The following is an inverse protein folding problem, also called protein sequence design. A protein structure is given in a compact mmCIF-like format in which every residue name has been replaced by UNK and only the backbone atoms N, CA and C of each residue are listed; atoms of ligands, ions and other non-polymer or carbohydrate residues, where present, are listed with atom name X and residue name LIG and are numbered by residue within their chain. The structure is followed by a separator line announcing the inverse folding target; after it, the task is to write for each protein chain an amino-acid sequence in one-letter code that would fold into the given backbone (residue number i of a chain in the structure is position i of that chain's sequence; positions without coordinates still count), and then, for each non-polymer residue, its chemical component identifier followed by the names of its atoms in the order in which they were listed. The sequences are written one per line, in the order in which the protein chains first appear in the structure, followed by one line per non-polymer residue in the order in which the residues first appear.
data_IF_210957355313
#
_entry.id   IF_210957355313
#
_cell.length_a   1.000
_cell.length_b   1.000
_cell.length_c   1.000
_cell.angle_alpha   90.00
_cell.angle_beta   90.00
_cell.angle_gamma   90.00
#
_symmetry.space_group_name_H-M   'P 1'
#
loop_
_entity.id
_entity.type
_entity.pdbx_description
1 polymer ?
#
# COMPACT_ATOMS: atom_id res chain seq x y z
N UNK A 1 -17.99 -55.30 11.08
CA UNK A 1 -19.22 -54.29 10.79
C UNK A 1 -19.43 -53.72 12.15
N UNK A 2 -20.01 -54.26 13.25
CA UNK A 2 -20.27 -53.62 14.66
C UNK A 2 -19.58 -53.05 15.08
N UNK A 3 -18.36 -53.10 15.62
CA UNK A 3 -16.72 -52.30 16.35
C UNK A 3 -16.76 -51.14 15.11
N UNK A 4 -17.06 -50.89 13.64
CA UNK A 4 -16.48 -49.86 13.04
C UNK A 4 -17.97 -48.10 13.11
N UNK A 5 -19.11 -49.34 13.39
CA UNK A 5 -20.66 -48.42 13.51
C UNK A 5 -20.46 -47.96 14.97
N UNK A 6 -19.94 -48.29 15.97
CA UNK A 6 -18.93 -47.63 17.07
C UNK A 6 -18.83 -46.88 17.01
N UNK A 7 -17.39 -46.60 15.90
CA UNK A 7 -16.37 -46.03 16.31
C UNK A 7 -17.20 -44.61 15.33
N UNK A 8 -17.62 -44.63 14.62
CA UNK A 8 -18.46 -43.69 13.87
C UNK A 8 -19.26 -42.21 14.87
N UNK A 9 -19.95 -43.42 15.73
CA UNK A 9 -20.80 -42.80 16.54
C UNK A 9 -19.88 -41.72 17.23
N UNK A 10 -18.80 -42.62 18.09
CA UNK A 10 -18.30 -42.30 19.14
C UNK A 10 -17.46 -40.48 18.67
N UNK A 11 -17.16 -40.70 17.19
CA UNK A 11 -16.55 -39.32 16.43
C UNK A 11 -17.77 -37.90 16.24
N UNK A 12 -18.83 -38.93 15.73
CA UNK A 12 -20.36 -38.11 15.41
C UNK A 12 -19.99 -36.98 16.95
N UNK A 13 -19.91 -37.72 18.10
CA UNK A 13 -20.57 -36.62 19.48
C UNK A 13 -19.48 -35.86 19.91
N UNK A 14 -18.53 -35.83 19.26
CA UNK A 14 -17.25 -34.48 19.68
C UNK A 14 -17.50 -33.26 18.53
N UNK A 15 -18.29 -33.21 17.75
CA UNK A 15 -18.93 -32.45 17.14
C UNK A 15 -19.67 -31.27 17.65
N UNK A 16 -20.42 -31.02 18.56
CA UNK A 16 -21.49 -30.39 19.18
C UNK A 16 -20.64 -29.78 20.43
N UNK A 17 -19.71 -29.53 20.53
CA UNK A 17 -19.51 -27.94 21.55
C UNK A 17 -20.03 -26.87 20.52
N UNK A 18 -21.41 -25.97 21.02
CA UNK A 18 -21.91 -25.19 20.96
C UNK A 18 -20.76 -23.82 20.69
N UNK A 19 -20.96 -23.79 19.77
CA UNK A 19 -19.78 -22.14 19.67
C UNK A 19 -20.61 -21.51 20.54
N UNK A 20 -20.76 -20.83 21.85
CA UNK A 20 -20.97 -19.74 22.26
C UNK A 20 -21.44 -18.53 21.70
N UNK A 21 -22.60 -18.12 21.38
CA UNK A 21 -22.36 -16.85 19.80
C UNK A 21 -21.62 -16.20 20.66
N UNK A 22 -20.18 -15.89 20.09
CA UNK A 22 -19.58 -14.50 20.49
C UNK A 22 -20.34 -13.30 20.21
N UNK A 23 -21.02 -13.20 21.34
CA UNK A 23 -21.76 -11.85 21.51
C UNK A 23 -20.67 -10.45 21.62
N UNK A 24 -19.82 -10.48 20.49
CA UNK A 24 -19.36 -9.22 20.08
C UNK A 24 -20.13 -8.39 20.35
N UNK A 25 -19.79 -7.38 21.80
CA UNK A 25 -20.03 -6.08 22.03
C UNK A 25 -20.22 -5.33 20.99
N UNK A 26 -21.32 -4.55 20.65
CA UNK A 26 -21.11 -3.79 19.10
C UNK A 26 -20.46 -1.93 19.85
N UNK A 27 -19.44 -3.02 18.91
CA UNK A 27 -18.57 -1.33 19.58
C UNK A 27 -19.51 0.13 18.91
N UNK A 28 -19.48 0.97 19.63
CA UNK A 28 -19.88 2.29 19.12
C UNK A 28 -19.57 2.78 17.95
N UNK A 29 -19.93 2.83 16.95
CA UNK A 29 -19.74 3.88 15.35
C UNK A 29 -18.34 4.42 15.69
N UNK A 30 -17.97 4.81 16.87
CA UNK A 30 -16.60 6.22 17.07
C UNK A 30 -15.81 5.18 17.34
N UNK A 31 -15.94 4.40 18.31
CA UNK A 31 -14.94 3.08 18.69
C UNK A 31 -14.12 2.62 17.19
N UNK A 32 -15.19 2.49 16.65
CA UNK A 32 -14.90 1.80 15.25
C UNK A 32 -14.46 2.85 14.10
N UNK A 33 -14.10 3.56 14.07
CA UNK A 33 -14.18 4.54 13.36
C UNK A 33 -12.88 5.16 14.32
N UNK A 34 -12.33 5.68 15.22
CA UNK A 34 -10.95 5.74 15.61
C UNK A 34 -9.88 4.37 16.02
N UNK A 35 -10.65 3.25 15.69
CA UNK A 35 -9.75 1.95 15.87
C UNK A 35 -9.13 1.39 14.12
N UNK A 36 -10.13 1.76 13.25
CA UNK A 36 -9.98 1.64 12.26
C UNK A 36 -9.29 2.55 10.87
N UNK A 37 -9.85 4.03 11.77
CA UNK A 37 -9.30 4.81 10.53
C UNK A 37 -8.90 6.06 11.58
N UNK A 38 -7.95 6.14 12.25
CA UNK A 38 -7.81 7.63 13.44
C UNK A 38 -7.55 8.88 12.81
N UNK A 39 -7.36 9.03 11.45
CA UNK A 39 -7.11 10.09 11.04
C UNK A 39 -8.71 10.72 10.10
N UNK A 40 -9.40 10.10 9.73
CA UNK A 40 -10.56 10.44 9.78
C UNK A 40 -11.40 10.50 10.91
N UNK A 41 -11.24 9.82 12.08
CA UNK A 41 -12.01 10.11 13.36
C UNK A 41 -11.81 11.52 13.80
N UNK A 42 -10.23 11.83 14.12
CA UNK A 42 -9.84 13.10 14.08
C UNK A 42 -10.49 14.81 13.11
N UNK A 43 -10.71 13.73 12.17
CA UNK A 43 -10.95 14.92 11.20
C UNK A 43 -12.59 15.11 11.30
N UNK A 44 -12.92 14.12 11.29
CA UNK A 44 -14.65 14.77 11.47
C UNK A 44 -14.82 15.38 12.90
N UNK A 45 -14.51 15.42 14.05
CA UNK A 45 -14.15 15.50 15.36
C UNK A 45 -13.81 17.28 14.82
N UNK A 46 -12.68 17.39 14.25
CA UNK A 46 -12.31 19.05 14.55
C UNK A 46 -13.08 19.57 13.25
N UNK A 47 -14.31 19.36 12.34
CA UNK A 47 -14.88 19.66 11.45
C UNK A 47 -13.59 20.11 10.55
N UNK A 48 -12.48 19.25 9.79
CA UNK A 48 -11.85 19.53 8.99
C UNK A 48 -11.90 19.43 7.66
N UNK A 49 -10.78 19.74 6.56
CA UNK A 49 -10.93 19.67 5.39
C UNK A 49 -10.31 18.25 5.04
N UNK A 50 -10.90 16.94 4.25
CA UNK A 50 -10.07 16.38 3.22
C UNK A 50 -9.76 16.60 1.90
N UNK A 51 -9.08 15.82 1.75
CA UNK A 51 -8.23 15.09 -0.36
C UNK A 51 -9.38 14.44 -0.62
N UNK A 52 -9.79 14.42 -1.69
CA UNK A 52 -10.50 13.13 -2.61
C UNK A 52 -9.61 13.45 -4.00
N UNK A 53 -9.27 12.26 -4.24
CA UNK A 53 -9.02 11.59 -5.87
C UNK A 53 -10.74 10.78 -6.13
N UNK A 54 -10.62 11.57 -7.46
CA UNK A 54 -12.06 11.01 -7.78
C UNK A 54 -11.31 10.37 -9.26
N UNK A 55 -12.05 9.19 -9.31
CA UNK A 55 -11.90 8.92 -10.73
C UNK A 55 -13.23 8.23 -11.20
N UNK A 56 -13.45 9.27 -12.15
CA UNK A 56 -14.98 9.11 -12.91
C UNK A 56 -15.09 7.82 -13.78
N UNK A 57 -13.78 7.80 -14.16
CA UNK A 57 -14.04 6.68 -15.06
C UNK A 57 -14.29 5.17 -14.45
N UNK A 58 -13.67 4.81 -13.01
CA UNK A 58 -13.51 3.37 -12.72
C UNK A 58 -14.27 3.75 -11.31
N UNK A 59 -15.20 4.62 -11.51
CA UNK A 59 -16.31 5.24 -9.98
C UNK A 59 -15.18 5.22 -8.86
N UNK A 60 -13.80 5.29 -8.90
CA UNK A 60 -13.17 5.06 -7.61
C UNK A 60 -13.09 6.15 -7.04
N UNK A 61 -13.38 6.34 -5.46
CA UNK A 61 -12.66 7.32 -4.67
C UNK A 61 -11.77 7.13 -3.34
N UNK A 62 -10.86 8.02 -3.56
CA UNK A 62 -9.75 7.61 -2.22
C UNK A 62 -9.90 9.24 -1.67
N UNK A 63 -9.95 8.85 -0.72
CA UNK A 63 -10.21 9.56 0.46
C UNK A 63 -9.01 9.91 1.55
N UNK A 64 -7.97 11.33 2.01
CA UNK A 64 -6.43 11.27 2.23
C UNK A 64 -7.00 12.81 3.09
N UNK A 65 -6.68 11.98 4.88
CA UNK A 65 -7.22 12.89 5.94
C UNK A 65 -5.36 13.35 6.23
N UNK A 66 -5.75 14.59 7.36
CA UNK A 66 -4.60 15.19 7.96
C UNK A 66 -3.81 13.93 8.92
N UNK A 67 -2.77 14.11 8.57
CA UNK A 67 -1.93 12.71 9.21
C UNK A 67 -1.68 11.78 7.97
N UNK A 68 -2.53 11.86 6.80
CA UNK A 68 -2.07 10.29 5.89
C UNK A 68 -0.76 11.10 5.33
N UNK A 69 0.14 10.16 4.97
CA UNK A 69 1.33 10.09 3.64
C UNK A 69 1.06 10.38 2.21
N UNK A 70 1.28 11.70 1.77
CA UNK A 70 0.65 11.95 0.44
C UNK A 70 2.17 11.73 -0.64
N UNK A 71 1.95 10.61 -1.25
CA UNK A 71 2.91 11.05 -2.80
C UNK A 71 2.78 11.87 -3.71
N UNK A 72 2.75 12.73 -4.24
CA UNK A 72 2.51 13.29 -5.65
C UNK A 72 3.72 13.88 -6.38
N UNK A 73 3.43 14.85 -7.60
CA UNK A 73 4.47 15.45 -8.13
C UNK A 73 4.04 16.54 -8.86
N UNK A 74 4.09 17.62 -8.44
CA UNK A 74 3.76 18.96 -9.11
C UNK A 74 3.89 19.37 -10.25
N UNK A 75 3.50 20.29 -10.97
CA UNK A 75 3.44 20.70 -12.44
C UNK A 75 5.00 21.39 -12.67
N UNK A 76 5.30 21.75 -11.81
CA UNK A 76 7.11 22.45 -11.82
C UNK A 76 8.13 21.14 -12.11
N UNK A 77 7.54 19.79 -11.41
CA UNK A 77 8.25 18.60 -11.18
C UNK A 77 8.75 18.04 -10.36
N UNK A 78 8.57 18.72 -9.48
CA UNK A 78 8.90 18.65 -7.97
C UNK A 78 8.56 17.38 -7.42
N UNK A 79 8.59 16.14 -6.42
CA UNK A 79 8.43 15.13 -6.06
C UNK A 79 7.92 15.26 -4.40
N UNK A 80 6.84 15.04 -3.84
CA UNK A 80 7.46 15.11 -2.71
C UNK A 80 6.41 13.94 -1.79
N UNK A 81 7.02 13.30 -0.90
CA UNK A 81 5.98 12.08 -0.28
C UNK A 81 6.28 12.14 1.42
N UNK A 82 4.98 12.83 1.97
CA UNK A 82 5.03 13.66 2.66
C UNK A 82 4.11 13.24 4.11
N UNK A 83 3.53 13.36 4.87
CA UNK A 83 2.83 13.32 5.79
C UNK A 83 2.10 15.05 5.67
N UNK A 84 0.51 14.86 5.31
CA UNK A 84 -0.03 16.13 5.07
C UNK A 84 -0.47 16.46 6.60
N UNK A 85 0.01 17.87 6.79
CA UNK A 85 -0.01 18.81 7.93
C UNK A 85 -1.20 19.01 8.10
N UNK A 86 -1.49 19.94 7.04
CA UNK A 86 -3.01 20.65 6.92
C UNK A 86 -3.72 20.89 5.41
N UNK A 87 -4.88 20.53 5.53
CA UNK A 87 -5.42 20.73 4.20
C UNK A 87 -6.49 22.02 4.55
N UNK A 88 -6.31 22.91 3.65
CA UNK A 88 -6.94 24.22 3.66
C UNK A 88 -8.34 23.81 2.20
N UNK A 89 -8.80 25.09 2.06
CA UNK A 89 -9.56 24.92 0.84
C UNK A 89 -9.23 24.71 -0.99
N UNK A 90 -8.00 25.42 -0.74
CA UNK A 90 -7.30 24.93 -2.28
C UNK A 90 -5.88 24.45 -1.97
N UNK A 91 -5.63 24.75 -0.53
CA UNK A 91 -4.13 24.31 -0.45
C UNK A 91 -4.08 22.98 0.08
N UNK A 92 -2.47 22.79 0.48
CA UNK A 92 -2.10 21.43 0.80
C UNK A 92 -1.08 21.91 1.61
N UNK A 93 -0.53 21.18 2.99
CA UNK A 93 0.62 21.95 3.51
C UNK A 93 1.27 20.45 4.09
N UNK A 94 2.55 20.80 4.08
CA UNK A 94 3.57 19.40 3.80
C UNK A 94 4.54 19.52 4.96
N UNK A 95 4.75 18.97 5.86
CA UNK A 95 6.41 18.92 6.33
C UNK A 95 7.56 18.31 5.61
N UNK A 96 8.48 19.31 5.60
CA UNK A 96 9.65 18.64 4.26
C UNK A 96 11.17 18.89 5.10
N UNK A 97 11.45 17.84 5.11
CA UNK A 97 12.91 17.61 6.32
C UNK A 97 13.88 17.99 5.32
N UNK A 98 14.05 19.22 4.78
CA UNK A 98 15.58 19.43 4.30
C UNK A 98 17.14 18.77 4.93
N UNK A 99 17.54 17.85 4.26
CA UNK A 99 18.78 17.26 5.10
C UNK A 99 19.97 17.92 4.73
N UNK A 100 19.87 19.17 3.73
CA UNK A 100 21.01 19.89 3.22
C UNK A 100 21.18 20.75 4.50
N UNK A 101 20.32 21.66 4.82
CA UNK A 101 20.31 22.54 5.75
C UNK A 101 19.60 22.20 7.39
N UNK A 102 19.43 20.47 7.46
CA UNK A 102 18.66 19.84 8.69
C UNK A 102 17.88 20.92 9.10
N UNK A 103 16.86 21.62 8.45
CA UNK A 103 15.78 22.14 9.00
C UNK A 103 14.32 21.55 8.44
N UNK A 104 13.10 21.89 9.54
CA UNK A 104 11.94 21.02 8.60
C UNK A 104 11.08 22.39 8.15
N UNK A 105 10.77 22.11 7.16
CA UNK A 105 10.20 23.19 6.16
C UNK A 105 8.58 23.10 6.26
N UNK A 106 8.21 24.01 6.00
CA UNK A 106 6.09 23.87 5.47
C UNK A 106 6.39 24.56 4.17
N UNK A 107 5.58 23.55 3.37
CA UNK A 107 5.51 23.63 2.31
C UNK A 107 3.79 24.13 1.84
N UNK A 108 3.54 25.39 1.78
CA UNK A 108 1.66 25.27 1.26
C UNK A 108 1.92 25.07 -0.59
N UNK A 109 0.96 23.98 -0.91
CA UNK A 109 0.82 23.19 -2.43
C UNK A 109 -0.45 23.91 -2.82
N UNK A 110 -0.85 24.51 -3.53
CA UNK A 110 -1.83 24.53 -4.29
C UNK A 110 -2.51 23.11 -5.54
N UNK A 111 -3.46 22.47 -4.45
CA UNK A 111 -4.28 21.30 -5.21
C UNK A 111 -4.03 21.35 -6.83
N UNK A 112 -4.69 22.69 -7.60
CA UNK A 112 -4.48 22.71 -8.78
C UNK A 112 -3.14 22.28 -9.32
N UNK A 113 -1.78 22.86 -8.68
CA UNK A 113 -0.63 22.98 -9.29
C UNK A 113 0.07 20.73 -8.92
N UNK A 114 -0.83 20.02 -8.36
CA UNK A 114 -0.26 18.84 -8.46
C UNK A 114 -0.83 17.93 -9.91
N UNK A 115 -0.03 17.97 -10.71
CA UNK A 115 0.20 16.56 -11.91
C UNK A 115 -0.30 15.64 -11.36
N UNK A 116 0.29 14.95 -10.34
CA UNK A 116 0.09 13.01 -10.40
C UNK A 116 0.22 13.29 -8.57
N UNK A 117 -0.77 11.99 -8.76
CA UNK A 117 -1.03 11.81 -7.11
C UNK A 117 0.15 10.36 -7.32
N UNK A 118 0.76 9.60 -6.36
CA UNK A 118 1.18 7.94 -5.89
C UNK A 118 0.26 7.73 -5.25
N UNK A 119 0.04 6.31 -5.54
CA UNK A 119 0.12 5.54 -4.23
C UNK A 119 0.22 5.35 -2.81
N UNK A 120 -0.08 5.21 -1.85
CA UNK A 120 0.76 5.38 -0.37
C UNK A 120 2.06 4.05 -0.38
N UNK A 121 2.20 3.48 -1.08
CA UNK A 121 2.67 2.29 -1.54
C UNK A 121 4.29 2.50 -2.64
N UNK A 122 4.14 3.14 -2.92
CA UNK A 122 5.91 3.61 -4.13
C UNK A 122 6.67 2.40 -4.01
N UNK A 123 7.33 2.79 -2.62
CA UNK A 123 8.12 1.82 -2.42
C UNK A 123 7.88 0.12 -1.79
N UNK A 124 6.56 -0.16 -1.54
CA UNK A 124 6.28 -1.59 -1.73
C UNK A 124 6.65 -2.16 -2.63
N UNK A 125 6.15 -1.53 -4.01
CA UNK A 125 6.28 -2.35 -5.60
C UNK A 125 8.06 -2.39 -5.52
N UNK A 126 8.97 -1.62 -5.09
CA UNK A 126 10.29 -1.92 -5.46
C UNK A 126 10.77 -3.10 -4.47
N UNK A 127 10.12 -3.43 -3.11
CA UNK A 127 10.50 -4.25 -2.13
C UNK A 127 10.20 -5.36 -2.92
N UNK A 128 8.87 -5.79 -3.64
CA UNK A 128 8.35 -6.57 -3.93
C UNK A 128 9.09 -7.26 -4.97
N UNK A 129 9.53 -6.11 -6.23
CA UNK A 129 9.93 -6.80 -7.44
C UNK A 129 11.74 -7.53 -7.18
N UNK A 130 11.94 -6.46 -5.66
CA UNK A 130 13.40 -7.17 -5.55
C UNK A 130 13.27 -8.27 -4.99
N UNK A 131 12.30 -8.66 -4.07
CA UNK A 131 11.63 -10.16 -3.05
C UNK A 131 11.18 -11.29 -4.59
N UNK A 132 10.27 -10.96 -5.57
CA UNK A 132 10.06 -11.68 -6.27
C UNK A 132 11.41 -11.91 -7.29
N UNK A 133 12.45 -11.10 -7.68
CA UNK A 133 13.35 -10.85 -8.74
C UNK A 133 14.05 -11.76 -8.35
N UNK A 134 14.44 -11.70 -6.73
CA UNK A 134 15.74 -12.77 -6.63
C UNK A 134 14.45 -14.25 -6.17
N UNK A 135 14.16 -14.36 -5.95
CA UNK A 135 13.72 -15.70 -5.91
C UNK A 135 13.50 -16.33 -7.23
N UNK A 136 13.23 -15.83 -8.32
CA UNK A 136 12.97 -16.20 -9.40
C UNK A 136 14.56 -16.40 -10.51
N UNK A 137 15.26 -15.50 -9.74
CA UNK A 137 16.41 -15.66 -10.26
C UNK A 137 17.64 -16.72 -9.49
N UNK A 138 16.70 -17.25 -8.30
CA UNK A 138 17.86 -18.26 -7.56
C UNK A 138 17.10 -19.60 -8.03
N UNK A 139 15.85 -19.71 -8.27
CA UNK A 139 14.92 -20.82 -8.54
C UNK A 139 16.12 -22.16 -9.44
N UNK A 140 16.74 -21.62 -10.78
CA UNK A 140 17.08 -22.51 -11.35
C UNK A 140 18.21 -22.70 -11.16
N UNK A 141 19.16 -22.06 -9.90
CA UNK A 141 20.24 -22.83 -9.39
C UNK A 141 20.51 -23.72 -8.08
N UNK A 142 18.78 -23.17 -7.47
CA UNK A 142 18.32 -24.50 -6.60
C UNK A 142 18.07 -25.82 -7.37
N UNK A 143 17.29 -25.45 -8.73
CA UNK A 143 17.09 -26.74 -9.65
C UNK A 143 18.44 -27.55 -9.88
N UNK A 144 20.14 -26.92 -10.00
CA UNK A 144 20.12 -27.23 -10.82
C UNK A 144 21.37 -27.98 -9.76
N UNK A 145 21.65 -27.32 -8.48
CA UNK A 145 22.05 -27.76 -7.54
C UNK A 145 21.64 -29.22 -6.44
N UNK A 146 20.23 -29.19 -6.79
CA UNK A 146 19.53 -30.25 -6.17
C UNK A 146 19.46 -31.79 -7.32
N UNK A 147 19.26 -31.11 -8.77
CA UNK A 147 19.62 -32.30 -9.52
C UNK A 147 20.92 -32.75 -9.94
N UNK A 148 21.79 -32.38 -10.16
CA UNK A 148 23.00 -32.45 -10.74
C UNK A 148 24.78 -31.79 -10.15
N UNK A 149 24.28 -31.92 -8.52
CA UNK A 149 24.83 -31.43 -7.51
C UNK A 149 25.97 -30.67 -7.57
N UNK A 150 25.79 -29.57 -8.65
CA UNK A 150 26.29 -28.52 -8.79
C UNK A 150 26.46 -27.28 -8.17
N UNK A 151 27.59 -26.91 -7.53
CA UNK A 151 27.46 -25.83 -5.90
C UNK A 151 26.92 -24.90 -6.82
N UNK A 152 26.23 -23.29 -6.47
CA UNK A 152 25.93 -22.17 -7.15
C UNK A 152 27.19 -21.67 -7.43
N UNK A 153 28.54 -21.62 -7.18
CA UNK A 153 29.84 -20.75 -7.32
C UNK A 153 30.31 -21.40 -8.10
N UNK A 154 30.03 -22.40 -8.70
CA UNK A 154 30.34 -23.31 -10.27
C UNK A 154 29.73 -22.74 -11.21
N UNK A 155 28.35 -22.40 -11.40
CA UNK A 155 27.73 -21.87 -12.11
C UNK A 155 28.18 -20.75 -12.92
N UNK A 156 29.02 -20.25 -13.60
CA UNK A 156 29.16 -18.52 -14.12
C UNK A 156 28.10 -17.71 -15.11
N UNK A 157 27.15 -18.99 -15.77
CA UNK A 157 25.91 -18.32 -16.67
C UNK A 157 25.11 -18.21 -15.46
N UNK A 158 25.03 -18.56 -13.95
CA UNK A 158 23.46 -18.11 -13.14
C UNK A 158 23.92 -16.75 -12.75
N UNK A 159 25.65 -16.65 -12.29
CA UNK A 159 26.11 -15.23 -12.09
C UNK A 159 25.80 -13.47 -12.43
N UNK A 160 25.56 -14.19 -14.25
CA UNK A 160 25.12 -13.14 -15.12
C UNK A 160 23.61 -13.03 -15.28
N UNK A 161 23.23 -14.56 -15.22
CA UNK A 161 21.77 -14.13 -15.37
C UNK A 161 20.88 -13.80 -13.96
N UNK A 162 21.40 -13.66 -13.09
CA UNK A 162 20.71 -13.09 -11.50
C UNK A 162 20.50 -11.91 -11.57
N UNK A 163 21.37 -10.85 -12.06
CA UNK A 163 21.70 -9.43 -12.06
C UNK A 163 20.98 -8.84 -12.89
N UNK A 164 20.78 -9.37 -14.54
CA UNK A 164 19.68 -9.41 -15.57
C UNK A 164 18.34 -9.74 -15.28
N UNK A 165 18.08 -10.50 -14.50
CA UNK A 165 16.78 -11.39 -13.68
C UNK A 165 16.43 -9.62 -13.22
N UNK A 166 16.93 -9.47 -12.02
CA UNK A 166 16.68 -8.83 -11.25
C UNK A 166 16.29 -7.47 -11.53
N UNK A 167 17.37 -6.58 -12.69
CA UNK A 167 17.27 -5.67 -13.50
C UNK A 167 15.49 -5.47 -14.04
N UNK A 168 15.25 -6.73 -14.78
CA UNK A 168 14.17 -6.63 -15.52
C UNK A 168 13.45 -6.62 -14.64
N UNK A 169 13.25 -7.39 -13.73
CA UNK A 169 11.99 -6.95 -12.75
C UNK A 169 12.05 -5.53 -11.83
N UNK A 170 12.70 -5.15 -11.52
CA UNK A 170 12.75 -3.85 -11.52
C UNK A 170 12.47 -2.83 -12.55
N UNK A 171 13.03 -2.64 -13.82
CA UNK A 171 12.30 -2.16 -14.93
C UNK A 171 10.63 -2.28 -15.22
N UNK A 172 10.59 -3.79 -14.92
CA UNK A 172 8.90 -4.22 -15.28
C UNK A 172 7.81 -3.54 -14.13
N UNK A 173 8.26 -3.40 -13.24
CA UNK A 173 8.20 -2.76 -11.45
C UNK A 173 7.59 -1.45 -11.70
N UNK A 174 8.83 -0.73 -12.51
CA UNK A 174 8.94 0.83 -12.56
C UNK A 174 7.94 1.36 -13.64
N UNK A 175 7.91 0.43 -14.85
CA UNK A 175 7.20 0.34 -15.66
C UNK A 175 5.11 0.42 -15.42
N UNK A 176 5.02 -0.99 -14.53
CA UNK A 176 3.98 -1.36 -14.43
C UNK A 176 2.94 -0.05 -13.62
N UNK A 177 1.95 0.55 -14.13
CA UNK A 177 0.81 0.97 -14.16
C UNK A 177 0.57 0.96 -12.39
N UNK A 178 0.90 0.48 -11.84
CA UNK A 178 0.73 0.20 -10.40
C UNK A 178 1.55 0.96 -9.33
N UNK A 179 3.02 1.43 -10.06
CA UNK A 179 3.94 2.20 -9.51
C UNK A 179 3.92 3.76 -9.79
N UNK A 180 3.14 3.74 -11.18
CA UNK A 180 3.05 4.78 -11.90
C UNK A 180 2.29 5.55 -11.64
N UNK A 181 1.92 5.92 -10.42
CA UNK A 181 1.20 7.59 -9.76
C UNK A 181 -0.02 7.22 -10.83
N UNK A 182 -0.70 8.22 -10.37
CA UNK A 182 -2.25 8.46 -11.05
C UNK A 182 -2.28 9.86 -11.78
N UNK A 183 -1.89 9.70 -12.60
CA UNK A 183 -2.13 11.64 -13.66
C UNK A 183 -3.35 12.18 -13.58
N UNK A 184 -3.46 13.32 -12.78
CA UNK A 184 -4.46 14.25 -12.67
C UNK A 184 -4.89 14.29 -14.22
N UNK A 185 -6.40 14.62 -14.44
CA UNK A 185 -6.67 15.14 -15.98
C UNK A 185 -8.26 15.23 -15.47
N UNK A 186 -9.30 15.67 -16.77
CA UNK A 186 -10.70 16.14 -16.55
C UNK A 186 -10.85 14.73 -15.99
N UNK A 187 -10.86 13.41 -16.27
CA UNK A 187 -11.72 12.04 -15.56
C UNK A 187 -11.07 11.64 -14.49
N UNK A 188 -10.28 12.38 -13.57
CA UNK A 188 -9.19 11.88 -12.37
C UNK A 188 -8.79 13.18 -12.02
N UNK A 189 -9.45 13.55 -10.93
CA UNK A 189 -9.75 15.22 -10.13
C UNK A 189 -9.09 15.04 -8.44
N UNK A 190 -8.30 15.96 -8.14
CA UNK A 190 -7.87 15.82 -6.78
C UNK A 190 -8.78 17.04 -6.25
N UNK A 191 -9.71 17.30 -5.23
CA UNK A 191 -10.91 17.74 -4.84
C UNK A 191 -10.49 17.74 -3.04
N UNK A 192 -10.47 18.82 -2.47
CA UNK A 192 -11.10 19.39 -0.89
C UNK A 192 -12.55 19.33 -0.77
N UNK A 193 -12.98 18.60 0.25
CA UNK A 193 -13.84 18.42 0.60
C UNK A 193 -14.36 18.54 2.16
N UNK A 194 -15.13 19.49 2.67
CA UNK A 194 -15.63 20.18 4.35
C UNK A 194 -16.00 18.23 5.05
N UNK A 195 -15.79 18.13 6.01
CA UNK A 195 -16.10 17.28 6.59
C UNK A 195 -17.07 18.03 7.67
N UNK A 196 -18.68 17.70 7.20
CA UNK A 196 -19.66 18.10 8.23
C UNK A 196 -20.05 17.34 9.78
#
# INVERSE_FOLDING_TARGET
MRKLIILILLISTNGVFGQEPHQKDALQIEELLEKNNPNLYKTIQRGGNFLVLDNYKSQKRRRYYVGDMLGFKTKSGDFFQEELSEIGDSTLTIMHYNNVERKLETWVIKVSDIRKVYKREVYKGIKWGIGWGSLAAFAPIFYDWIQFGRSPAQNTEALILIPAIQAGTIVIANRSKFFNGIKLNANKQLKVFKSF
#
